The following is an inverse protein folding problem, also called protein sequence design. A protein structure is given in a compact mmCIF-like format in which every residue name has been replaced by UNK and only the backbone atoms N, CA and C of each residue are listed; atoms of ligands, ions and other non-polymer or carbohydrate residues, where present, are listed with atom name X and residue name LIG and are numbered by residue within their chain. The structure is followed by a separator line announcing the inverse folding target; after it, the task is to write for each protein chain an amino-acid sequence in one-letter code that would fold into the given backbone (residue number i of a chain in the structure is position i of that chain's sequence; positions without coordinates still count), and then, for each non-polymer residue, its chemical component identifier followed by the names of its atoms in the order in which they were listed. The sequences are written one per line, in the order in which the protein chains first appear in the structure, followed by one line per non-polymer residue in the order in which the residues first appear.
data_IF_941042759174
#
_entry.id   IF_941042759174
#
_cell.length_a   1.000
_cell.length_b   1.000
_cell.length_c   1.000
_cell.angle_alpha   90.00
_cell.angle_beta   90.00
_cell.angle_gamma   90.00
#
_symmetry.space_group_name_H-M   'P 1'
#
loop_
_entity.id
_entity.type
_entity.pdbx_description
1 polymer ?
#
# COMPACT_ATOMS: atom_id res chain seq x y z
N UNK A 1 8.63 20.49 30.47
CA UNK A 1 8.86 20.50 29.10
C UNK A 1 8.10 19.07 28.48
N UNK A 2 7.08 19.16 27.66
CA UNK A 2 6.38 18.50 26.88
C UNK A 2 7.05 18.19 25.49
N UNK A 3 7.60 16.83 25.38
CA UNK A 3 8.46 16.63 24.17
C UNK A 3 7.42 15.87 23.06
N UNK A 4 7.39 16.81 22.09
CA UNK A 4 6.23 16.35 21.17
C UNK A 4 6.70 15.13 20.04
N UNK A 5 6.32 13.96 19.86
CA UNK A 5 6.50 13.13 19.02
C UNK A 5 6.43 13.48 17.69
N UNK A 6 7.46 13.15 16.78
CA UNK A 6 6.95 13.38 15.30
C UNK A 6 6.28 12.46 14.71
N UNK A 7 5.91 12.89 13.47
CA UNK A 7 4.89 12.44 12.37
C UNK A 7 5.42 10.75 12.57
N UNK A 8 6.58 10.90 12.10
CA UNK A 8 6.93 9.54 12.05
C UNK A 8 6.83 8.53 13.09
N UNK A 9 7.00 8.93 14.15
CA UNK A 9 7.03 8.10 15.88
C UNK A 9 5.40 7.71 15.61
N UNK A 10 4.76 8.65 15.45
CA UNK A 10 2.98 8.87 15.93
C UNK A 10 2.68 7.79 14.30
N UNK A 11 3.01 7.73 13.66
CA UNK A 11 2.65 6.49 12.31
C UNK A 11 3.23 5.25 12.38
N UNK A 12 4.06 5.20 13.15
CA UNK A 12 5.14 3.90 13.31
C UNK A 12 4.20 3.68 14.49
N UNK A 13 3.44 4.05 15.77
CA UNK A 13 2.52 3.61 16.70
C UNK A 13 1.28 3.20 16.25
N UNK A 14 0.85 3.65 15.55
CA UNK A 14 -0.66 3.19 14.69
C UNK A 14 -0.12 2.35 14.09
N UNK A 15 0.69 1.82 13.04
CA UNK A 15 1.16 1.04 12.22
C UNK A 15 0.87 -0.56 13.44
N UNK A 16 2.12 -0.06 14.46
CA UNK A 16 2.21 -1.25 14.91
C UNK A 16 0.59 -1.73 16.17
N UNK A 17 0.12 -0.57 16.09
CA UNK A 17 -1.56 -1.05 16.78
C UNK A 17 -2.32 -1.92 15.87
N UNK A 18 -2.36 -0.95 14.32
CA UNK A 18 -3.11 -1.91 13.26
C UNK A 18 -2.52 -3.06 13.19
N UNK A 19 -1.26 -3.52 13.20
CA UNK A 19 -0.39 -4.84 13.23
C UNK A 19 -1.36 -6.05 14.12
N UNK A 20 -1.48 -5.79 15.08
CA UNK A 20 -2.09 -6.77 16.16
C UNK A 20 -3.43 -7.57 15.22
N UNK A 21 -3.89 -6.92 14.49
CA UNK A 21 -4.99 -7.51 14.20
C UNK A 21 -5.07 -7.62 12.56
N UNK A 22 -3.87 -7.22 11.66
CA UNK A 22 -3.68 -6.99 10.53
C UNK A 22 -2.75 -8.31 10.24
N UNK A 23 -2.99 -9.14 9.44
CA UNK A 23 -1.40 -10.81 8.97
C UNK A 23 -2.54 -10.88 8.01
N UNK A 24 -1.57 -11.27 7.35
CA UNK A 24 -1.46 -11.65 5.94
C UNK A 24 -0.92 -13.05 5.93
N UNK A 25 -1.73 -14.16 5.42
CA UNK A 25 -1.77 -15.20 5.10
C UNK A 25 -1.72 -15.65 3.11
N UNK A 26 -1.80 -17.05 3.01
CA UNK A 26 -1.26 -17.03 1.72
C UNK A 26 -2.64 -17.00 0.85
N UNK A 27 -4.11 -17.22 1.51
CA UNK A 27 -5.08 -17.08 0.83
C UNK A 27 -5.36 -15.87 0.66
N UNK A 28 -4.94 -15.05 1.44
CA UNK A 28 -5.68 -13.54 1.82
C UNK A 28 -4.37 -12.79 2.31
N UNK A 29 -3.36 -12.39 1.26
CA UNK A 29 -2.18 -11.49 1.89
C UNK A 29 -2.46 -10.26 2.32
N UNK A 30 -1.37 -9.76 2.88
CA UNK A 30 -1.16 -7.97 3.23
C UNK A 30 -1.16 -7.59 2.33
N UNK A 31 -1.92 -6.38 1.76
CA UNK A 31 -1.30 -5.16 0.95
C UNK A 31 -1.09 -3.96 1.96
N UNK A 32 0.12 -3.51 1.58
CA UNK A 32 0.88 -2.75 2.73
C UNK A 32 1.26 -1.73 1.57
N UNK A 33 0.74 0.00 2.32
CA UNK A 33 1.35 1.14 1.95
C UNK A 33 1.98 1.69 2.74
N UNK A 34 2.89 2.72 1.77
CA UNK A 34 3.69 3.32 2.35
C UNK A 34 4.00 4.40 1.00
N UNK A 35 3.92 5.78 1.90
CA UNK A 35 4.70 6.93 1.21
C UNK A 35 5.85 7.57 1.61
N UNK A 36 6.58 8.31 0.72
CA UNK A 36 7.51 9.00 1.63
C UNK A 36 7.42 10.31 0.96
N UNK A 37 8.20 11.20 0.62
CA UNK A 37 8.23 12.69 0.40
C UNK A 37 7.76 12.72 -1.36
N UNK A 38 8.40 11.78 -2.20
CA UNK A 38 8.57 11.58 -3.14
C UNK A 38 7.54 10.30 -4.37
N UNK A 39 7.52 9.66 -3.69
CA UNK A 39 6.74 8.44 -3.67
C UNK A 39 5.83 7.68 -3.11
N UNK A 40 5.63 6.66 -3.72
CA UNK A 40 4.41 5.96 -3.24
C UNK A 40 4.37 4.43 -3.55
N UNK A 41 3.96 3.47 -2.35
CA UNK A 41 4.93 2.33 -2.32
C UNK A 41 3.67 1.41 -1.77
N UNK A 42 3.64 0.26 -2.64
CA UNK A 42 2.20 -0.76 -2.40
C UNK A 42 3.34 -2.09 -2.45
N UNK A 43 3.00 -3.07 -1.79
CA UNK A 43 3.36 -4.47 -1.12
C UNK A 43 2.16 -5.01 -1.10
N UNK A 44 2.01 -6.87 -1.46
CA UNK A 44 1.27 -7.40 -0.89
C UNK A 44 2.33 -8.56 -0.71
N UNK A 45 1.95 -8.89 0.72
CA UNK A 45 2.93 -9.34 1.46
C UNK A 45 2.23 -11.32 2.33
N UNK A 46 2.69 -12.20 1.92
CA UNK A 46 2.18 -13.12 3.15
C UNK A 46 3.38 -13.38 4.38
N UNK A 47 2.62 -12.87 5.47
CA UNK A 47 3.22 -12.64 6.61
C UNK A 47 3.36 -14.44 7.47
N UNK A 48 2.96 -15.26 6.92
CA UNK A 48 3.44 -16.61 7.36
C UNK A 48 4.55 -16.83 7.01
N UNK A 49 4.98 -16.79 6.08
CA UNK A 49 6.70 -17.11 5.70
C UNK A 49 7.08 -15.59 5.20
N UNK A 50 6.62 -14.20 5.74
CA UNK A 50 7.56 -13.20 5.09
C UNK A 50 8.12 -12.90 4.07
N UNK A 51 7.01 -13.01 3.17
CA UNK A 51 7.69 -13.14 1.82
C UNK A 51 6.33 -12.37 0.90
N UNK A 52 7.35 -11.36 0.33
CA UNK A 52 6.51 -10.38 -0.80
C UNK A 52 6.50 -11.06 -1.90
N UNK A 53 4.48 -11.36 -2.35
CA UNK A 53 4.32 -11.73 -3.71
C UNK A 53 4.52 -10.97 -4.53
N UNK A 54 3.63 -9.59 -4.87
CA UNK A 54 3.63 -8.45 -5.50
C UNK A 54 4.28 -7.44 -4.89
N UNK A 55 4.82 -6.47 -6.13
CA UNK A 55 4.88 -5.29 -5.40
C UNK A 55 4.83 -4.35 -6.76
N UNK A 56 4.76 -2.84 -6.36
CA UNK A 56 4.34 -1.49 -7.25
C UNK A 56 4.75 -0.37 -6.04
N UNK A 57 5.31 0.65 -7.61
CA UNK A 57 6.30 1.51 -6.96
C UNK A 57 5.60 2.93 -7.79
N UNK A 58 5.87 4.23 -7.36
CA UNK A 58 6.10 5.23 -8.31
C UNK A 58 7.78 5.24 -8.92
N UNK A 59 8.34 4.66 -8.30
CA UNK A 59 9.94 4.32 -9.02
C UNK A 59 9.75 3.88 -10.07
N UNK A 60 8.98 2.63 -10.23
CA UNK A 60 9.28 1.75 -11.32
C UNK A 60 9.03 2.53 -12.59
N UNK A 61 9.78 1.94 -13.62
CA UNK A 61 9.93 2.95 -15.00
C UNK A 61 8.58 2.96 -15.70
N UNK A 62 7.51 2.25 -16.00
CA UNK A 62 6.26 2.03 -16.49
C UNK A 62 5.11 3.09 -15.99
N UNK A 63 5.21 2.93 -14.64
CA UNK A 63 4.44 3.89 -13.90
C UNK A 63 4.83 5.28 -14.10
N UNK A 64 5.96 5.60 -13.77
CA UNK A 64 6.83 6.84 -13.69
C UNK A 64 6.82 7.56 -14.92
N UNK A 65 6.96 6.24 -15.75
CA UNK A 65 6.82 7.77 -17.59
C UNK A 65 5.93 8.00 -17.54
N UNK A 66 4.10 7.73 -16.96
CA UNK A 66 2.95 7.96 -17.12
C UNK A 66 2.26 8.91 -16.66
N UNK A 67 3.35 9.43 -15.35
CA UNK A 67 3.53 10.23 -14.32
C UNK A 67 3.70 11.60 -14.59
N UNK A 68 2.72 12.74 -14.61
CA UNK A 68 3.97 14.04 -14.23
C UNK A 68 4.59 14.05 -12.63
N UNK A 69 3.73 14.17 -12.29
CA UNK A 69 4.03 14.41 -10.43
C UNK A 69 4.28 12.29 -10.17
N UNK A 70 4.93 12.06 -9.30
CA UNK A 70 4.77 10.90 -8.40
C UNK A 70 4.48 10.90 -6.97
N UNK A 71 3.99 11.98 -6.22
CA UNK A 71 3.92 12.45 -4.99
C UNK A 71 2.65 12.33 -4.53
N UNK A 72 1.58 12.29 -6.13
CA UNK A 72 -0.19 13.12 -5.72
C UNK A 72 -1.01 11.95 -5.90
N UNK A 73 -2.49 12.41 -5.93
CA UNK A 73 -3.21 11.25 -5.68
C UNK A 73 -3.54 10.30 -7.35
N UNK A 74 -3.26 11.32 -8.29
CA UNK A 74 -2.68 10.59 -9.83
C UNK A 74 -2.10 9.09 -9.41
N UNK A 75 -0.63 9.23 -8.94
CA UNK A 75 0.15 8.56 -8.98
C UNK A 75 -0.08 6.89 -8.18
N UNK A 76 -0.78 7.87 -6.82
CA UNK A 76 -1.61 6.51 -5.80
C UNK A 76 -2.74 6.10 -6.70
N UNK A 77 -2.96 6.16 -7.39
CA UNK A 77 -3.92 5.45 -7.79
C UNK A 77 -3.61 4.73 -9.08
N UNK A 78 -2.07 5.33 -9.81
CA UNK A 78 -1.83 4.18 -10.68
C UNK A 78 -0.71 3.16 -10.10
N UNK A 79 -0.23 3.52 -8.51
CA UNK A 79 0.52 2.78 -7.80
C UNK A 79 -0.77 1.08 -7.58
N UNK A 80 -1.69 1.92 -7.53
CA UNK A 80 -3.46 0.55 -6.66
C UNK A 80 -3.45 0.03 -7.97
N UNK A 81 -3.79 0.52 -9.39
CA UNK A 81 -3.83 -0.29 -10.12
C UNK A 81 -3.12 -1.29 -10.84
N UNK A 82 -1.48 -0.67 -11.01
CA UNK A 82 -0.93 -1.60 -10.66
C UNK A 82 -0.45 -3.19 -10.02
N UNK A 83 -0.18 -2.84 -8.69
CA UNK A 83 -0.40 -3.71 -8.05
C UNK A 83 -1.47 -4.77 -7.99
N UNK A 84 -2.73 -4.47 -8.05
CA UNK A 84 -3.92 -5.45 -8.61
C UNK A 84 -3.80 -6.01 -9.63
N UNK A 85 -3.08 -5.56 -10.87
CA UNK A 85 -2.78 -6.37 -12.03
C UNK A 85 -2.15 -7.16 -12.08
N UNK A 86 -0.87 -7.05 -11.13
CA UNK A 86 0.40 -7.82 -11.00
C UNK A 86 -0.13 -9.23 -9.87
N UNK A 87 -1.45 -8.83 -8.92
CA UNK A 87 -1.58 -9.69 -8.19
C UNK A 87 -2.73 -10.59 -8.76
N UNK A 88 -2.90 -10.24 -9.70
CA UNK A 88 -4.32 -11.22 -10.45
C UNK A 88 -3.78 -11.71 -11.13
N UNK A 89 -2.39 -11.42 -11.79
CA UNK A 89 -1.67 -12.11 -12.71
C UNK A 89 -1.70 -13.59 -11.91
N UNK A 90 -0.91 -13.64 -10.69
CA UNK A 90 -0.72 -14.10 -9.49
C UNK A 90 -1.63 -15.05 -8.98
N UNK A 91 -3.15 -15.26 -9.74
CA UNK A 91 -4.23 -15.68 -8.77
C UNK A 91 -4.56 -15.06 -7.53
N UNK A 92 -3.89 -13.74 -7.06
CA UNK A 92 -4.41 -13.21 -5.92
C UNK A 92 -5.71 -12.78 -5.99
N UNK A 93 -6.50 -12.66 -5.41
CA UNK A 93 -8.29 -12.00 -5.43
C UNK A 93 -8.39 -11.82 -4.17
N UNK A 94 -7.83 -11.54 -3.07
CA UNK A 94 -8.54 -11.08 -2.19
C UNK A 94 -7.20 -10.73 -1.31
N UNK A 95 -7.09 -9.74 -0.33
CA UNK A 95 -6.10 -9.18 0.33
C UNK A 95 -6.88 -8.60 1.63
N UNK A 96 -6.05 -8.43 2.49
CA UNK A 96 -6.30 -7.77 4.15
C UNK A 96 -5.90 -6.34 3.60
N UNK A 97 -5.91 -5.23 3.89
CA UNK A 97 -5.61 -4.04 3.31
C UNK A 97 -4.94 -3.09 4.97
N UNK A 98 -3.61 -3.06 4.67
CA UNK A 98 -2.82 -2.06 5.70
C UNK A 98 -2.25 -0.93 5.28
N UNK A 99 -3.33 -0.12 5.99
CA UNK A 99 -2.36 1.60 5.98
C UNK A 99 -1.63 2.22 5.94
N UNK A 100 -1.01 1.29 6.63
CA UNK A 100 0.99 1.63 7.61
C UNK A 100 0.43 2.51 8.27
N UNK A 101 -0.48 2.88 9.18
CA UNK A 101 -0.40 3.97 9.68
C UNK A 101 -0.65 5.25 9.32
N UNK A 102 -0.93 5.64 8.06
CA UNK A 102 -1.16 6.35 7.40
C UNK A 102 -2.79 6.88 7.58
N UNK A 103 -3.13 8.24 7.65
CA UNK A 103 -4.88 8.19 7.75
C UNK A 103 -5.47 7.71 6.55
N UNK A 104 -6.77 7.20 6.49
CA UNK A 104 -7.18 6.56 5.11
C UNK A 104 -8.03 7.47 4.34
N UNK A 105 -7.38 8.96 3.96
CA UNK A 105 -7.72 9.65 2.92
C UNK A 105 -6.83 9.65 2.15
N UNK A 106 -7.03 10.69 0.90
CA UNK A 106 -6.21 11.45 -0.26
C UNK A 106 -5.55 10.04 -0.76
N UNK A 107 -4.03 10.45 -0.69
CA UNK A 107 -3.66 9.42 -1.48
C UNK A 107 -3.70 7.99 -1.29
N UNK A 108 -3.61 7.39 -0.24
CA UNK A 108 -3.83 6.07 0.68
C UNK A 108 -5.26 5.76 0.30
N UNK A 109 -6.13 6.55 -0.10
CA UNK A 109 -7.63 5.93 -0.28
C UNK A 109 -7.75 5.87 -1.65
N UNK A 110 -7.17 6.71 -2.50
CA UNK A 110 -6.86 6.37 -3.93
C UNK A 110 -6.12 5.22 -4.64
N UNK A 111 -4.92 5.06 -4.01
CA UNK A 111 -4.74 3.54 -4.22
C UNK A 111 -5.34 2.67 -3.85
N UNK A 112 -6.20 2.41 -2.63
CA UNK A 112 -6.97 1.40 -2.19
C UNK A 112 -8.33 1.32 -3.37
N UNK A 113 -8.88 2.33 -3.77
CA UNK A 113 -9.78 2.47 -4.72
C UNK A 113 -10.01 2.18 -6.16
N UNK A 114 -8.71 2.58 -6.78
CA UNK A 114 -7.86 1.76 -7.89
C UNK A 114 -8.04 0.51 -7.66
N UNK A 115 -7.26 -0.07 -6.79
CA UNK A 115 -6.69 -1.57 -6.37
C UNK A 115 -8.13 -2.32 -6.14
N UNK A 116 -9.01 -1.79 -5.99
CA UNK A 116 -10.54 -2.46 -6.01
C UNK A 116 -10.91 -2.36 -6.93
N UNK A 117 -11.08 -1.26 -8.12
CA UNK A 117 -11.96 -1.08 -9.36
C UNK A 117 -11.04 -1.71 -10.23
N UNK A 118 -9.67 -2.43 -10.06
CA UNK A 118 -9.28 -3.62 -11.06
C UNK A 118 -9.51 -4.94 -10.53
N UNK A 119 -9.74 -5.11 -9.35
CA UNK A 119 -10.67 -6.35 -9.19
C UNK A 119 -9.90 -6.87 -7.74
N UNK A 120 -9.09 -6.48 -7.11
CA UNK A 120 -8.97 -7.07 -5.67
C UNK A 120 -10.13 -7.12 -4.71
N UNK A 121 -10.32 -7.35 -4.02
CA UNK A 121 -10.98 -7.60 -3.18
C UNK A 121 -10.66 -7.49 -1.58
N UNK A 122 -11.09 -6.53 -1.06
CA UNK A 122 -10.83 -6.21 0.32
C UNK A 122 -12.22 -5.05 0.95
#
# INVERSE_FOLDING_TARGET
MVNKQSRSEIRVKKHRRLRHHLVGTAQRPRLSVFRSNNHIYAQIIDDTVGNTLVAASTMEKAIKDELQYTDNVAAAAAVGTAVAKKALEKGITEVVFDRGGFIYQGKIQALADAAREDGLKF
#
